data_IF_558905051329
#
_entry.id   IF_558905051329
#
_cell.length_a   1.000
_cell.length_b   1.000
_cell.length_c   1.000
_cell.angle_alpha   90.00
_cell.angle_beta   90.00
_cell.angle_gamma   90.00
#
_symmetry.space_group_name_H-M   'P 1'
#
loop_
_entity.id
_entity.type
_entity.pdbx_description
1 polymer ?
#
# COMPACT_ATOMS: atom_id res chain seq x y z
N UNK A 1 64.84 44.89 21.40
CA UNK A 1 65.09 45.57 20.71
C UNK A 1 63.75 45.16 19.82
N UNK A 2 62.43 45.63 19.47
CA UNK A 2 62.35 46.95 19.52
C UNK A 2 60.35 47.06 19.01
N UNK A 3 59.62 48.01 19.89
CA UNK A 3 58.46 48.66 19.03
C UNK A 3 57.53 47.84 18.50
N UNK A 4 56.15 48.20 18.47
CA UNK A 4 55.46 48.73 19.34
C UNK A 4 53.96 48.64 20.13
N UNK A 5 53.22 49.37 20.99
CA UNK A 5 51.91 48.77 21.26
C UNK A 5 51.45 50.61 20.98
N UNK A 6 50.57 50.52 19.90
CA UNK A 6 49.69 51.51 19.61
C UNK A 6 47.92 51.47 19.76
N UNK A 7 47.11 52.34 20.59
CA UNK A 7 46.32 52.12 20.68
C UNK A 7 45.34 53.07 19.50
N UNK A 8 43.77 52.89 19.23
CA UNK A 8 43.16 53.45 18.26
C UNK A 8 41.72 53.23 18.88
N UNK A 9 41.02 54.51 18.61
CA UNK A 9 39.73 54.41 19.18
C UNK A 9 38.37 53.85 18.54
N UNK A 10 37.05 53.69 19.39
CA UNK A 10 35.76 53.38 19.52
C UNK A 10 35.90 53.35 17.70
N UNK A 11 34.86 52.35 17.65
CA UNK A 11 34.38 52.24 16.12
C UNK A 11 33.05 52.76 16.31
N UNK A 12 32.16 53.48 15.30
CA UNK A 12 31.11 53.73 15.33
C UNK A 12 30.22 52.92 15.04
N UNK A 13 28.49 52.72 15.50
CA UNK A 13 27.71 52.01 15.29
C UNK A 13 27.45 51.71 13.64
N UNK A 14 27.73 50.49 13.11
CA UNK A 14 27.35 50.12 11.40
C UNK A 14 26.06 49.07 11.86
N UNK A 15 24.83 49.96 11.77
CA UNK A 15 23.25 49.48 11.95
C UNK A 15 23.29 48.63 10.51
N UNK A 16 23.38 47.00 11.21
CA UNK A 16 23.05 45.99 10.13
C UNK A 16 21.65 46.08 9.65
N UNK A 17 21.48 45.86 8.42
CA UNK A 17 20.10 46.35 7.58
C UNK A 17 19.84 45.36 7.66
N UNK A 18 17.91 45.76 8.52
CA UNK A 18 16.86 44.92 8.42
C UNK A 18 16.75 44.29 7.33
N UNK A 19 16.11 43.02 6.76
CA UNK A 19 15.92 42.45 5.70
C UNK A 19 14.97 42.86 4.83
N UNK A 20 15.25 43.84 4.06
CA UNK A 20 14.06 44.79 3.15
C UNK A 20 12.92 43.54 2.79
N UNK A 21 12.04 43.75 3.74
CA UNK A 21 10.43 43.38 3.34
C UNK A 21 9.38 43.80 2.27
N UNK A 22 9.72 42.79 0.92
CA UNK A 22 9.14 42.95 -0.21
C UNK A 22 7.58 43.09 0.00
N UNK A 23 6.92 44.48 0.08
CA UNK A 23 5.97 45.04 0.72
C UNK A 23 4.73 44.44 -0.76
N UNK A 24 4.21 43.44 -0.69
CA UNK A 24 3.23 42.85 -1.75
C UNK A 24 1.89 44.11 -0.76
N UNK A 25 1.47 44.83 -2.20
CA UNK A 25 0.45 45.64 -2.10
C UNK A 25 -0.99 44.71 -1.33
N UNK A 26 -1.07 43.37 -1.14
CA UNK A 26 -1.76 42.59 -0.60
C UNK A 26 -1.63 42.39 0.70
N UNK A 27 -1.91 42.70 1.82
CA UNK A 27 -1.58 42.29 3.48
C UNK A 27 -2.66 41.08 3.42
N UNK A 28 -2.17 39.50 3.41
CA UNK A 28 -2.92 38.13 3.50
C UNK A 28 -3.59 38.34 4.89
N UNK A 29 -4.78 38.05 4.77
CA UNK A 29 -5.57 37.75 6.50
C UNK A 29 -5.02 36.93 6.99
N UNK A 30 -4.60 37.16 8.74
CA UNK A 30 -4.03 36.66 9.57
C UNK A 30 -4.71 34.59 9.46
N UNK A 31 -3.85 34.09 9.48
CA UNK A 31 -3.96 32.43 9.41
C UNK A 31 -5.05 32.32 10.35
N UNK A 32 -6.40 32.28 10.15
CA UNK A 32 -7.54 31.40 10.99
C UNK A 32 -6.93 29.83 11.65
N UNK A 33 -6.66 30.64 13.31
CA UNK A 33 -6.46 28.90 13.74
C UNK A 33 -6.58 27.73 13.64
N UNK A 34 -8.40 27.79 13.86
CA UNK A 34 -8.98 26.73 13.47
C UNK A 34 -9.78 26.70 12.13
N UNK A 35 -8.92 25.97 11.18
CA UNK A 35 -9.49 25.84 9.90
C UNK A 35 -10.64 24.99 9.55
N UNK A 36 -11.64 25.28 8.67
CA UNK A 36 -12.42 24.08 8.29
C UNK A 36 -12.43 23.41 7.83
N UNK A 37 -12.84 22.03 7.93
CA UNK A 37 -12.91 20.93 7.64
C UNK A 37 -14.03 20.27 6.76
N UNK A 38 -13.99 19.39 5.90
CA UNK A 38 -14.86 19.36 5.04
C UNK A 38 -14.99 17.86 5.44
N UNK A 39 -15.84 17.23 5.54
CA UNK A 39 -16.85 16.41 6.05
C UNK A 39 -17.99 15.77 4.68
N UNK A 40 -17.83 14.32 4.37
CA UNK A 40 -18.94 13.59 4.20
C UNK A 40 -19.31 13.05 4.46
N UNK A 41 -20.62 13.12 5.33
CA UNK A 41 -21.83 12.54 5.79
C UNK A 41 -23.01 11.59 5.49
N UNK A 42 -23.02 10.59 6.03
CA UNK A 42 -24.15 9.95 5.27
C UNK A 42 -25.57 10.44 5.40
N UNK A 43 -26.22 10.63 4.26
CA UNK A 43 -27.74 10.97 3.86
C UNK A 43 -28.89 10.72 5.23
N UNK A 44 -28.35 9.61 5.41
CA UNK A 44 -29.11 9.25 6.53
C UNK A 44 -29.35 9.37 7.96
N UNK A 45 -27.61 10.47 8.34
CA UNK A 45 -27.61 10.70 9.56
C UNK A 45 -28.46 11.86 10.07
N UNK A 46 -28.91 11.19 11.58
CA UNK A 46 -29.99 11.93 12.13
C UNK A 46 -29.11 13.14 12.93
N UNK A 47 -29.71 14.48 13.12
CA UNK A 47 -28.83 15.42 14.23
C UNK A 47 -28.61 15.12 15.57
N UNK A 48 -28.98 13.66 16.35
CA UNK A 48 -28.72 13.32 17.08
C UNK A 48 -27.29 12.75 16.93
N UNK A 49 -26.97 12.62 15.53
CA UNK A 49 -25.42 11.79 15.42
C UNK A 49 -24.62 12.53 16.31
N UNK A 50 -22.80 12.14 16.46
CA UNK A 50 -22.25 12.28 17.18
C UNK A 50 -20.95 11.96 17.14
N UNK A 51 -20.02 13.13 17.10
CA UNK A 51 -18.54 12.84 16.21
C UNK A 51 -17.63 12.32 17.87
N UNK A 52 -17.32 10.95 17.62
CA UNK A 52 -17.00 10.94 19.27
C UNK A 52 -15.23 10.04 19.30
N UNK A 53 -14.76 9.42 19.87
CA UNK A 53 -13.30 9.33 19.97
C UNK A 53 -13.18 7.34 20.74
N UNK A 54 -13.32 6.40 19.75
CA UNK A 54 -13.09 5.46 20.01
C UNK A 54 -11.73 4.54 19.43
N UNK A 55 -11.11 3.20 20.39
CA UNK A 55 -10.04 2.70 19.96
C UNK A 55 -9.98 2.08 18.50
N UNK A 56 -9.01 2.40 17.82
CA UNK A 56 -9.21 1.58 16.58
C UNK A 56 -8.83 0.17 16.32
N UNK A 57 -9.83 -0.53 15.92
CA UNK A 57 -10.10 -2.02 16.18
C UNK A 57 -8.65 -2.97 16.09
N UNK A 58 -7.61 -2.23 15.04
CA UNK A 58 -6.15 -3.07 14.55
C UNK A 58 -5.18 -2.45 15.86
N UNK A 59 -5.24 -1.36 16.14
CA UNK A 59 -3.92 -0.91 16.90
C UNK A 59 -4.43 -0.13 18.20
N UNK A 60 -5.45 -0.48 18.83
CA UNK A 60 -5.63 0.31 19.78
C UNK A 60 -5.83 1.83 20.55
N UNK A 61 -5.43 2.61 19.59
CA UNK A 61 -5.19 4.17 19.12
C UNK A 61 -6.45 4.39 19.18
N UNK A 62 -6.86 5.71 19.90
CA UNK A 62 -7.57 6.71 19.79
C UNK A 62 -8.23 6.98 18.15
N UNK A 63 -9.30 6.82 17.69
CA UNK A 63 -9.51 7.19 16.27
C UNK A 63 -11.14 7.94 16.12
N UNK A 64 -11.58 8.67 15.68
CA UNK A 64 -12.52 9.30 15.55
C UNK A 64 -13.68 8.72 14.45
N UNK A 65 -14.84 8.28 14.85
CA UNK A 65 -16.11 7.74 14.32
C UNK A 65 -17.46 8.91 14.66
N UNK A 66 -18.08 8.66 13.56
CA UNK A 66 -19.40 9.35 14.10
C UNK A 66 -20.54 7.90 14.33
N UNK A 67 -21.12 8.40 15.63
CA UNK A 67 -22.25 7.22 16.09
C UNK A 67 -23.34 7.96 15.87
N UNK A 68 -24.38 7.33 15.03
CA UNK A 68 -25.71 7.80 15.17
C UNK A 68 -26.59 6.63 15.45
N UNK A 69 -27.08 7.07 16.97
CA UNK A 69 -28.82 6.01 17.52
C UNK A 69 -29.04 4.82 16.29
N UNK A 70 -29.52 5.72 14.78
CA UNK A 70 -30.34 5.33 14.26
C UNK A 70 -29.86 4.13 13.03
N UNK A 71 -28.86 4.77 12.62
CA UNK A 71 -28.20 4.48 11.12
C UNK A 71 -26.88 3.51 11.69
N UNK A 72 -26.36 3.58 12.67
CA UNK A 72 -25.57 3.07 13.52
C UNK A 72 -24.02 3.82 13.51
N UNK A 73 -22.87 3.56 13.22
CA UNK A 73 -21.22 3.75 13.46
C UNK A 73 -20.50 3.65 11.79
N UNK A 74 -19.96 5.07 11.94
CA UNK A 74 -19.18 5.32 10.63
C UNK A 74 -17.68 5.76 11.26
N UNK A 75 -16.65 5.12 10.20
CA UNK A 75 -15.36 5.84 10.80
C UNK A 75 -15.32 6.74 9.78
N UNK A 76 -13.93 7.77 10.10
CA UNK A 76 -13.81 9.10 9.37
C UNK A 76 -12.55 8.20 8.80
N UNK A 77 -12.61 7.70 7.39
CA UNK A 77 -11.49 7.59 6.49
C UNK A 77 -10.98 9.07 6.05
N UNK A 78 -9.69 9.43 6.20
CA UNK A 78 -9.31 10.75 5.71
C UNK A 78 -8.63 10.40 3.59
N UNK A 79 -9.28 11.09 3.11
CA UNK A 79 -8.71 10.67 1.66
C UNK A 79 -7.50 11.14 1.70
N UNK A 80 -6.30 10.14 1.01
CA UNK A 80 -5.15 10.51 1.00
C UNK A 80 -4.70 10.78 -0.18
N UNK A 81 -4.56 12.52 -0.66
CA UNK A 81 -4.29 13.22 -1.10
C UNK A 81 -2.78 13.10 -1.53
N UNK A 82 -1.95 12.87 -2.70
CA UNK A 82 -0.66 13.11 -2.39
C UNK A 82 0.05 14.60 -2.35
N UNK A 83 0.92 14.50 -1.42
CA UNK A 83 1.40 16.00 -0.74
C UNK A 83 2.46 16.64 -1.57
N UNK A 84 2.69 16.19 -2.56
CA UNK A 84 3.25 16.49 -3.96
C UNK A 84 3.01 17.44 -4.59
N UNK A 85 1.36 18.19 -4.86
CA UNK A 85 0.94 18.71 -5.59
C UNK A 85 -0.07 19.96 -4.52
N UNK A 86 0.31 21.09 -3.88
CA UNK A 86 -0.24 21.99 -2.85
C UNK A 86 -2.21 22.20 -3.35
N UNK A 87 -2.77 21.79 -2.31
CA UNK A 87 -4.45 22.27 -2.54
C UNK A 87 -5.09 22.75 -1.21
N UNK A 88 -5.85 23.27 -1.74
CA UNK A 88 -6.98 24.16 -0.54
C UNK A 88 -8.59 23.98 -0.82
N UNK A 89 -9.04 24.36 0.26
CA UNK A 89 -10.84 24.39 -0.81
C UNK A 89 -11.08 26.19 -0.74
N UNK A 90 -11.76 26.02 -1.44
CA UNK A 90 -12.88 27.39 -1.62
C UNK A 90 -14.02 27.00 -0.84
N UNK A 91 -14.37 27.92 0.17
CA UNK A 91 -15.77 27.69 0.79
C UNK A 91 -16.36 29.00 0.56
N UNK A 92 -17.82 28.64 -0.32
CA UNK A 92 -18.73 29.17 0.24
C UNK A 92 -19.86 29.14 1.44
N UNK A 93 -19.76 30.23 1.94
CA UNK A 93 -20.85 29.75 2.94
C UNK A 93 -22.60 30.60 2.90
N UNK A 94 -23.29 30.30 2.21
CA UNK A 94 -24.83 30.91 2.09
C UNK A 94 -25.26 30.67 3.47
N UNK A 95 -25.65 31.93 4.05
CA UNK A 95 -25.81 31.97 5.43
C UNK A 95 -27.74 32.68 4.86
N UNK A 96 -28.63 31.00 4.70
CA UNK A 96 -30.06 31.27 4.64
C UNK A 96 -30.98 32.46 5.38
N UNK A 97 -30.20 33.37 6.82
CA UNK A 97 -30.99 34.41 7.28
C UNK A 97 -31.03 35.37 6.82
N UNK A 98 -32.37 35.77 6.24
CA UNK A 98 -32.48 36.50 5.43
C UNK A 98 -32.37 38.11 5.52
N UNK A 99 -31.60 38.60 6.04
CA UNK A 99 -31.59 39.94 6.63
C UNK A 99 -30.07 40.27 6.19
N UNK A 100 -29.05 39.70 5.77
CA UNK A 100 -27.95 40.27 5.26
C UNK A 100 -27.01 39.72 4.42
N UNK A 101 -27.23 39.36 3.41
CA UNK A 101 -26.76 38.72 2.22
C UNK A 101 -25.22 38.82 1.92
N UNK A 102 -24.44 39.22 2.68
CA UNK A 102 -22.62 38.96 2.27
C UNK A 102 -22.67 37.16 2.18
N UNK A 103 -22.52 37.11 1.51
CA UNK A 103 -21.64 35.71 1.28
C UNK A 103 -20.14 36.11 1.57
N UNK A 104 -20.09 35.11 2.87
CA UNK A 104 -19.35 34.47 3.54
C UNK A 104 -17.64 33.37 2.55
N UNK A 105 -17.17 33.68 1.89
CA UNK A 105 -16.35 32.80 1.42
C UNK A 105 -15.17 32.87 1.80
N UNK A 106 -14.35 31.75 2.52
CA UNK A 106 -13.46 31.44 3.41
C UNK A 106 -12.51 30.23 2.57
N UNK A 107 -11.22 30.55 2.72
CA UNK A 107 -10.12 29.61 2.08
C UNK A 107 -9.61 28.76 3.08
N UNK A 108 -9.58 27.43 3.10
CA UNK A 108 -9.50 27.00 3.99
C UNK A 108 -7.80 25.68 3.40
N UNK A 109 -6.65 26.44 3.70
CA UNK A 109 -5.67 25.98 3.22
C UNK A 109 -5.11 24.71 3.31
N UNK A 110 -5.76 23.34 3.96
CA UNK A 110 -5.38 22.23 4.00
C UNK A 110 -6.57 21.28 2.63
N UNK A 111 -5.82 20.49 2.41
CA UNK A 111 -6.41 19.26 1.69
C UNK A 111 -7.17 18.55 1.91
N UNK A 112 -7.29 18.46 3.31
CA UNK A 112 -8.26 17.29 3.81
C UNK A 112 -9.34 17.33 3.79
N UNK A 113 -9.87 15.87 3.62
CA UNK A 113 -11.39 15.38 3.16
C UNK A 113 -11.54 14.35 3.97
N UNK A 114 -12.56 14.47 4.66
CA UNK A 114 -13.03 12.90 5.58
C UNK A 114 -14.36 13.10 5.35
N UNK A 115 -14.15 11.08 4.68
CA UNK A 115 -15.69 10.40 4.67
C UNK A 115 -16.12 9.67 5.58
N UNK A 116 -17.11 9.67 5.80
CA UNK A 116 -18.20 8.96 7.38
C UNK A 116 -18.08 7.26 6.20
N UNK A 117 -17.86 6.76 6.82
CA UNK A 117 -18.07 4.92 5.96
C UNK A 117 -18.41 4.54 6.84
N UNK A 118 -19.50 3.13 6.62
CA UNK A 118 -20.15 2.07 7.76
C UNK A 118 -19.02 1.33 7.98
N UNK A 119 -18.96 1.28 9.65
CA UNK A 119 -18.37 0.40 10.19
C UNK A 119 -18.78 -0.89 11.04
N UNK A 120 -18.75 -2.45 10.82
CA UNK A 120 -19.73 -3.22 11.37
C UNK A 120 -18.47 -3.32 12.90
N UNK A 121 -19.56 -2.78 13.94
CA UNK A 121 -19.14 -2.34 15.60
C UNK A 121 -18.37 -4.00 16.19
N UNK A 122 -18.87 -4.84 15.40
CA UNK A 122 -18.15 -6.76 15.77
C UNK A 122 -16.43 -6.05 15.59
N UNK A 123 -16.19 -5.41 14.78
CA UNK A 123 -15.00 -5.03 14.76
C UNK A 123 -14.24 -4.23 15.86
N UNK A 124 -14.83 -3.22 16.51
CA UNK A 124 -14.45 -2.42 17.54
C UNK A 124 -14.45 -3.20 19.23
N UNK A 125 -15.19 -4.39 19.17
CA UNK A 125 -15.34 -5.19 20.48
C UNK A 125 -14.30 -6.22 20.25
N UNK A 126 -14.08 -6.90 18.94
CA UNK A 126 -13.06 -7.86 18.56
C UNK A 126 -11.68 -7.46 19.52
N UNK A 127 -10.96 -6.97 20.22
CA UNK A 127 -9.88 -6.87 20.43
C UNK A 127 -10.10 -7.49 21.97
N UNK A 128 -11.55 -6.78 22.70
CA UNK A 128 -11.17 -6.95 23.81
C UNK A 128 -11.83 -8.75 24.12
N UNK A 129 -12.95 -8.94 22.95
CA UNK A 129 -12.74 -10.70 22.79
C UNK A 129 -11.76 -11.52 22.88
N UNK A 130 -10.63 -11.35 22.14
CA UNK A 130 -9.55 -12.15 22.10
C UNK A 130 -8.79 -12.08 22.77
N UNK A 131 -8.50 -10.41 23.22
CA UNK A 131 -7.01 -10.42 24.66
C UNK A 131 -7.06 -11.37 25.61
N UNK A 132 -8.71 -11.66 25.98
CA UNK A 132 -8.94 -12.78 26.61
C UNK A 132 -8.46 -14.45 27.08
N UNK A 133 -7.77 -14.37 25.38
CA UNK A 133 -7.25 -15.64 25.45
C UNK A 133 -5.87 -15.93 25.79
N UNK A 134 -4.84 -14.75 26.22
CA UNK A 134 -3.55 -14.48 26.07
C UNK A 134 -3.14 -14.98 26.76
N UNK A 135 -2.90 -14.69 28.46
CA UNK A 135 -2.34 -14.21 29.92
C UNK A 135 -2.76 -15.47 30.91
N UNK A 136 -4.00 -16.06 31.27
CA UNK A 136 -4.20 -16.88 32.21
C UNK A 136 -5.45 -17.97 32.53
N UNK A 137 -6.07 -18.30 31.59
CA UNK A 137 -7.00 -19.60 31.64
C UNK A 137 -6.79 -20.55 30.61
N UNK A 138 -6.15 -21.56 30.17
CA UNK A 138 -6.45 -22.48 29.11
C UNK A 138 -7.28 -23.47 29.61
N UNK A 139 -7.64 -23.72 30.25
CA UNK A 139 -8.64 -24.67 31.25
C UNK A 139 -10.26 -24.61 30.85
N UNK A 140 -10.81 -23.24 31.36
CA UNK A 140 -12.14 -22.39 31.14
C UNK A 140 -12.32 -21.34 30.63
N UNK A 141 -12.38 -21.07 29.07
CA UNK A 141 -13.14 -19.67 28.51
C UNK A 141 -14.67 -19.71 29.19
N UNK A 142 -14.66 -18.52 30.39
CA UNK A 142 -15.58 -18.36 30.90
C UNK A 142 -16.54 -17.52 30.05
N UNK A 143 -18.17 -17.94 30.05
CA UNK A 143 -18.99 -16.45 29.36
C UNK A 143 -19.04 -15.09 30.27
N UNK A 144 -18.68 -14.39 29.38
CA UNK A 144 -18.74 -13.13 30.67
C UNK A 144 -19.80 -12.10 29.86
N UNK A 145 -20.06 -11.22 30.90
CA UNK A 145 -21.22 -10.36 30.31
C UNK A 145 -20.71 -9.53 29.59
N UNK A 146 -21.53 -8.54 28.22
CA UNK A 146 -21.54 -7.80 27.63
C UNK A 146 -20.30 -6.90 27.73
N UNK A 147 -20.23 -5.97 29.28
CA UNK A 147 -19.79 -4.59 30.04
C UNK A 147 -18.74 -5.69 30.20
N UNK A 148 -18.14 -6.87 30.95
CA UNK A 148 -17.02 -7.53 31.07
C UNK A 148 -15.62 -7.29 29.81
N UNK A 149 -16.52 -6.98 28.62
CA UNK A 149 -15.71 -6.77 27.13
C UNK A 149 -15.60 -5.47 26.82
N UNK A 150 -16.45 -4.69 27.43
CA UNK A 150 -16.21 -3.36 27.08
C UNK A 150 -15.41 -2.63 28.11
N UNK A 151 -15.52 -2.97 29.44
CA UNK A 151 -14.49 -2.28 30.52
C UNK A 151 -12.86 -3.05 30.35
N UNK A 152 -12.55 -4.17 29.36
CA UNK A 152 -11.64 -4.21 28.98
C UNK A 152 -10.55 -3.38 27.65
N UNK A 153 -11.46 -2.12 26.88
CA UNK A 153 -11.25 -1.33 25.89
C UNK A 153 -10.60 -0.44 26.54
N UNK A 154 -9.48 -0.06 26.02
CA UNK A 154 -8.63 1.37 26.12
C UNK A 154 -9.55 2.50 26.91
N UNK A 155 -10.18 2.86 27.90
CA UNK A 155 -10.66 4.01 28.53
C UNK A 155 -10.51 5.09 28.22
N UNK A 156 -9.07 5.43 28.91
CA UNK A 156 -8.55 6.91 29.08
C UNK A 156 -8.40 8.18 28.11
N UNK A 157 -9.21 7.42 26.74
CA UNK A 157 -9.44 8.62 26.21
C UNK A 157 -10.90 8.16 24.97
N UNK A 158 -11.46 7.33 25.72
CA UNK A 158 -12.53 6.74 24.64
C UNK A 158 -13.69 7.16 25.17
N UNK A 159 -15.20 7.82 24.09
CA UNK A 159 -15.89 7.89 24.68
C UNK A 159 -16.87 6.56 24.78
N UNK A 160 -16.55 5.12 24.86
CA UNK A 160 -17.63 3.92 24.41
C UNK A 160 -18.04 3.93 25.90
N UNK A 161 -17.75 4.18 27.16
CA UNK A 161 -19.37 3.95 28.23
C UNK A 161 -20.34 5.28 27.96
N UNK A 162 -20.35 5.99 27.03
CA UNK A 162 -21.35 7.18 26.76
C UNK A 162 -22.03 6.08 25.74
N UNK A 163 -21.06 5.75 24.50
CA UNK A 163 -22.23 5.37 24.18
C UNK A 163 -22.97 3.72 23.88
N UNK A 164 -22.53 3.29 24.71
CA UNK A 164 -22.84 1.74 25.16
C UNK A 164 -24.31 2.26 26.51
N UNK A 165 -24.59 3.35 26.77
CA UNK A 165 -25.92 3.81 27.44
C UNK A 165 -26.80 4.28 26.55
N UNK A 166 -26.66 3.86 25.10
CA UNK A 166 -27.85 4.20 24.04
C UNK A 166 -28.00 2.85 24.15
N UNK A 167 -29.35 2.56 24.51
CA UNK A 167 -29.87 0.93 23.71
C UNK A 167 -29.71 0.72 22.47
N UNK A 168 -30.15 1.47 21.87
CA UNK A 168 -30.03 1.61 20.15
C UNK A 168 -28.46 0.54 19.95
N UNK A 169 -28.00 1.66 20.33
CA UNK A 169 -26.48 1.05 19.58
C UNK A 169 -25.83 0.16 20.78
N UNK A 170 -26.14 -0.14 22.07
CA UNK A 170 -25.81 -1.56 22.80
C UNK A 170 -26.09 -2.81 22.34
N UNK A 171 -27.65 -2.88 21.51
CA UNK A 171 -28.31 -3.81 21.45
C UNK A 171 -27.76 -4.12 19.31
N UNK A 172 -27.12 -3.01 18.71
CA UNK A 172 -26.08 -2.57 17.83
C UNK A 172 -24.99 -3.75 18.34
N UNK A 173 -24.78 -3.36 19.33
CA UNK A 173 -22.98 -3.99 19.47
C UNK A 173 -23.36 -5.80 19.96
N UNK A 174 -24.20 -6.08 20.85
CA UNK A 174 -24.76 -6.90 21.37
C UNK A 174 -24.97 -8.28 20.22
N UNK A 175 -25.82 -8.11 18.98
CA UNK A 175 -25.94 -8.75 18.31
C UNK A 175 -24.77 -9.14 17.48
N UNK A 176 -24.21 -7.95 16.93
CA UNK A 176 -23.09 -8.21 16.14
C UNK A 176 -22.15 -9.18 17.21
N UNK A 177 -22.14 -9.15 17.85
CA UNK A 177 -21.15 -9.96 19.21
C UNK A 177 -21.90 -11.27 18.97
N UNK A 178 -23.66 -11.76 19.06
CA UNK A 178 -23.66 -13.09 19.29
C UNK A 178 -23.58 -13.76 17.90
N UNK A 179 -23.09 -13.04 16.61
CA UNK A 179 -22.69 -14.34 15.64
C UNK A 179 -21.55 -14.90 15.53
N UNK A 180 -20.82 -14.27 16.62
CA UNK A 180 -19.00 -14.42 16.76
C UNK A 180 -19.09 -15.68 17.68
N UNK A 181 -19.33 -14.97 18.97
CA UNK A 181 -19.79 -15.97 20.32
C UNK A 181 -20.43 -17.25 20.47
N UNK A 182 -20.92 -18.02 20.65
CA UNK A 182 -21.64 -18.73 21.90
C UNK A 182 -22.17 -17.86 22.83
N UNK A 183 -23.35 -17.56 23.02
CA UNK A 183 -24.25 -16.87 23.59
C UNK A 183 -25.29 -17.80 24.57
N UNK A 184 -25.07 -17.61 25.80
CA UNK A 184 -26.00 -17.96 26.78
C UNK A 184 -26.55 -17.04 27.56
N UNK A 185 -28.14 -17.11 27.72
CA UNK A 185 -29.24 -16.15 28.68
C UNK A 185 -28.59 -16.74 30.21
N UNK A 186 -28.50 -15.58 30.81
CA UNK A 186 -28.45 -16.16 32.54
C UNK A 186 -28.87 -15.13 33.02
N UNK A 187 -30.09 -15.45 33.55
CA UNK A 187 -31.18 -14.54 34.16
C UNK A 187 -31.13 -12.91 33.16
N UNK A 188 -31.32 -12.14 33.39
CA UNK A 188 -31.88 -10.68 32.60
C UNK A 188 -30.56 -11.12 31.55
N UNK A 189 -29.56 -11.13 31.38
CA UNK A 189 -28.43 -11.30 30.94
C UNK A 189 -27.69 -12.01 29.77
N UNK A 190 -27.27 -11.32 28.94
CA UNK A 190 -26.63 -12.56 27.71
C UNK A 190 -25.15 -12.70 27.87
N UNK A 191 -24.69 -13.52 28.44
CA UNK A 191 -23.36 -13.90 28.42
C UNK A 191 -22.43 -14.85 27.30
N UNK A 192 -21.28 -14.08 26.81
CA UNK A 192 -20.72 -14.26 25.64
C UNK A 192 -19.40 -15.10 25.90
N UNK A 193 -19.33 -15.90 25.04
CA UNK A 193 -17.62 -16.80 25.10
C UNK A 193 -17.46 -17.21 23.89
N UNK A 194 -16.34 -16.21 23.18
CA UNK A 194 -15.81 -16.49 21.68
C UNK A 194 -15.82 -17.68 21.06
N UNK A 195 -16.36 -17.81 19.97
CA UNK A 195 -15.60 -19.07 19.23
C UNK A 195 -14.92 -18.74 17.96
N UNK A 196 -14.22 -19.30 17.89
CA UNK A 196 -13.00 -19.18 16.79
C UNK A 196 -13.22 -19.26 14.87
N UNK A 197 -13.84 -20.50 15.19
CA UNK A 197 -14.75 -21.22 14.27
C UNK A 197 -15.40 -20.05 13.24
N UNK A 198 -17.00 -19.73 14.18
CA UNK A 198 -17.69 -18.65 14.10
C UNK A 198 -17.06 -17.57 13.15
N UNK A 199 -16.21 -16.82 14.00
CA UNK A 199 -15.18 -15.57 13.70
C UNK A 199 -14.76 -15.74 12.38
N UNK A 200 -14.27 -17.00 12.24
CA UNK A 200 -13.14 -17.25 10.71
C UNK A 200 -14.77 -17.32 9.91
N UNK A 201 -15.46 -17.89 9.61
CA UNK A 201 -17.23 -18.03 8.76
C UNK A 201 -17.75 -15.99 8.96
N UNK A 202 -17.89 -15.26 9.95
CA UNK A 202 -18.01 -14.13 9.96
C UNK A 202 -17.27 -12.65 9.12
N UNK A 203 -16.00 -13.31 9.38
CA UNK A 203 -14.74 -12.87 8.60
C UNK A 203 -14.87 -13.45 6.97
N UNK A 204 -14.90 -14.42 6.98
CA UNK A 204 -15.00 -15.02 5.53
C UNK A 204 -16.17 -14.35 4.83
N UNK A 205 -17.22 -14.52 5.17
CA UNK A 205 -18.64 -14.35 4.42
C UNK A 205 -18.66 -12.38 4.33
N UNK A 206 -17.91 -11.62 5.10
CA UNK A 206 -17.89 -10.37 4.60
C UNK A 206 -16.70 -10.19 3.73
N UNK A 207 -15.67 -11.13 3.45
CA UNK A 207 -14.92 -10.57 2.03
C UNK A 207 -15.78 -11.56 1.26
N UNK A 208 -16.71 -12.85 0.75
CA UNK A 208 -17.50 -12.82 -0.05
C UNK A 208 -18.60 -11.86 0.00
N UNK A 209 -18.73 -11.21 0.49
CA UNK A 209 -19.67 -10.00 0.19
C UNK A 209 -19.37 -8.85 -0.45
N UNK A 210 -17.73 -8.35 0.20
CA UNK A 210 -16.91 -7.67 -0.85
C UNK A 210 -16.40 -7.93 -2.12
N UNK A 211 -15.95 -9.35 -2.04
CA UNK A 211 -16.24 -9.86 -3.70
C UNK A 211 -17.32 -9.26 -4.23
N UNK A 212 -18.48 -10.10 -4.07
CA UNK A 212 -20.02 -9.74 -4.63
C UNK A 212 -20.44 -8.49 -5.02
N UNK A 213 -20.23 -7.66 -3.84
CA UNK A 213 -19.89 -6.12 -4.26
C UNK A 213 -18.76 -4.86 -5.57
N UNK A 214 -17.77 -5.69 -5.62
CA UNK A 214 -16.82 -5.61 -6.54
C UNK A 214 -16.14 -4.82 -5.57
N UNK A 215 -14.29 -5.19 -5.81
CA UNK A 215 -13.38 -4.59 -5.23
C UNK A 215 -13.13 -3.19 -6.38
N UNK A 216 -12.62 -2.15 -5.13
CA UNK A 216 -13.08 -1.20 -5.76
C UNK A 216 -12.00 -0.98 -7.51
N UNK A 217 -11.96 -0.38 -8.59
CA UNK A 217 -10.81 -1.04 -9.80
C UNK A 217 -9.21 -0.78 -9.49
N UNK A 218 -9.07 0.30 -9.17
CA UNK A 218 -8.22 0.74 -8.31
C UNK A 218 -6.90 -0.58 -7.61
N UNK A 219 -8.06 -1.17 -6.97
CA UNK A 219 -7.36 -2.04 -6.42
C UNK A 219 -7.42 -3.53 -7.24
N UNK A 220 -8.49 -3.97 -7.93
CA UNK A 220 -8.47 -4.94 -9.04
C UNK A 220 -7.62 -4.99 -9.83
N UNK A 221 -7.00 -3.72 -10.26
CA UNK A 221 -6.15 -3.25 -11.58
C UNK A 221 -4.75 -4.06 -11.07
N UNK A 222 -4.12 -3.46 -9.91
CA UNK A 222 -3.29 -3.98 -8.86
C UNK A 222 -3.14 -4.83 -8.32
N UNK A 223 -4.12 -5.94 -7.71
CA UNK A 223 -3.44 -6.92 -7.01
C UNK A 223 -4.28 -7.98 -7.51
N UNK A 224 -5.25 -8.11 -8.49
CA UNK A 224 -5.89 -9.20 -9.07
C UNK A 224 -5.53 -9.01 -10.93
N UNK A 225 -5.18 -8.41 -11.58
CA UNK A 225 -5.01 -8.18 -13.13
C UNK A 225 -3.63 -8.44 -12.98
N UNK A 226 -2.64 -7.35 -12.77
CA UNK A 226 -1.53 -6.73 -12.84
C UNK A 226 -0.71 -8.42 -12.18
N UNK A 227 -1.50 -8.93 -10.98
CA UNK A 227 -0.73 -9.73 -10.00
C UNK A 227 -0.77 -11.03 -11.13
N UNK A 228 -2.04 -11.62 -11.59
CA UNK A 228 -2.06 -12.86 -12.34
C UNK A 228 -1.98 -12.88 -13.87
N UNK A 229 -1.26 -11.62 -14.19
CA UNK A 229 -0.54 -10.79 -15.88
C UNK A 229 0.88 -11.38 -15.94
N UNK A 230 0.95 -12.43 -16.90
CA UNK A 230 2.23 -13.11 -16.97
C UNK A 230 2.70 -12.63 -17.70
N UNK A 231 4.42 -12.50 -17.61
CA UNK A 231 4.97 -11.62 -18.55
C UNK A 231 5.29 -11.82 -19.69
N UNK A 232 5.56 -10.52 -20.90
CA UNK A 232 5.20 -10.86 -21.87
C UNK A 232 6.84 -11.13 -22.29
N UNK A 233 7.30 -12.09 -22.90
CA UNK A 233 8.88 -12.57 -22.97
C UNK A 233 8.05 -12.55 -24.78
N UNK A 234 8.81 -11.69 -24.91
CA UNK A 234 9.30 -11.57 -26.57
C UNK A 234 9.88 -12.98 -27.20
N UNK A 235 9.66 -14.19 -27.01
CA UNK A 235 10.46 -15.06 -28.10
C UNK A 235 10.86 -15.01 -29.48
N UNK A 236 12.26 -14.55 -29.31
CA UNK A 236 12.88 -14.02 -31.10
C UNK A 236 13.14 -15.57 -31.43
N UNK A 237 12.20 -15.41 -32.55
CA UNK A 237 12.20 -16.70 -33.59
C UNK A 237 13.55 -16.90 -34.43
N UNK A 238 13.79 -18.59 -33.27
CA UNK A 238 15.66 -18.65 -34.59
C UNK A 238 15.02 -19.47 -35.71
N UNK A 239 15.60 -18.69 -36.46
CA UNK A 239 15.58 -18.90 -38.01
C UNK A 239 16.30 -20.25 -38.40
N UNK A 240 15.82 -21.55 -38.48
CA UNK A 240 16.08 -22.74 -38.43
C UNK A 240 16.58 -22.54 -40.58
N UNK A 241 18.13 -22.05 -40.66
CA UNK A 241 18.02 -23.00 -41.85
C UNK A 241 18.25 -23.85 -42.78
N UNK A 242 16.54 -23.76 -43.34
CA UNK A 242 16.31 -24.82 -44.44
C UNK A 242 17.07 -24.63 -45.91
N UNK A 243 18.33 -25.36 -46.15
CA UNK A 243 19.47 -25.46 -47.96
C UNK A 243 18.31 -26.03 -48.54
N UNK A 244 17.50 -26.16 -48.87
CA UNK A 244 16.44 -26.87 -50.37
C UNK A 244 16.74 -26.24 -51.45
N UNK A 245 16.98 -26.97 -53.02
CA UNK A 245 17.76 -26.13 -53.81
C UNK A 245 16.02 -26.07 -55.01
N UNK A 246 16.52 -25.10 -55.87
CA UNK A 246 15.75 -24.49 -56.59
C UNK A 246 15.50 -25.73 -58.34
N UNK A 247 14.17 -26.19 -58.61
CA UNK A 247 14.08 -26.49 -59.49
C UNK A 247 13.00 -25.64 -60.62
N UNK A 248 12.36 -25.40 -61.42
CA UNK A 248 11.33 -24.98 -62.20
C UNK A 248 10.56 -25.50 -62.71
N UNK A 249 9.38 -25.92 -63.04
CA UNK A 249 8.58 -25.43 -64.40
C UNK A 249 7.06 -25.26 -64.21
N UNK A 250 6.37 -24.25 -64.75
CA UNK A 250 5.14 -24.18 -66.04
C UNK A 250 3.59 -24.83 -65.63
N UNK A 251 2.84 -23.70 -65.68
CA UNK A 251 1.94 -23.09 -66.07
C UNK A 251 0.48 -23.20 -65.71
N UNK A 252 -0.39 -22.33 -66.86
CA UNK A 252 -1.59 -22.30 -67.06
C UNK A 252 -2.45 -21.22 -65.47
N UNK A 253 -3.20 -20.43 -65.98
CA UNK A 253 -3.90 -19.24 -66.99
C UNK A 253 -5.08 -19.65 -66.76
N UNK A 254 -6.10 -18.50 -66.01
CA UNK A 254 -6.73 -17.51 -66.40
C UNK A 254 -8.26 -17.91 -66.66
N UNK A 255 -9.15 -17.05 -66.36
CA UNK A 255 -10.49 -16.73 -66.76
C UNK A 255 -11.51 -17.75 -66.65
N UNK A 256 -13.07 -17.36 -66.49
CA UNK A 256 -13.50 -15.52 -66.33
C UNK A 256 -15.10 -15.90 -65.86
N UNK A 257 -15.48 -14.98 -65.41
CA UNK A 257 -16.92 -14.74 -65.51
C UNK A 257 -17.50 -14.61 -64.04
N UNK A 258 -19.08 -14.21 -63.81
CA UNK A 258 -19.60 -12.62 -63.59
C UNK A 258 -20.95 -12.34 -62.83
N UNK A 259 -20.68 -11.11 -62.96
CA UNK A 259 -22.02 -10.53 -62.14
C UNK A 259 -22.88 -11.04 -60.79
N UNK A 260 -23.59 -10.07 -60.20
CA UNK A 260 -23.72 -8.79 -60.08
C UNK A 260 -24.28 -7.99 -58.68
N UNK A 261 -24.46 -6.83 -58.62
CA UNK A 261 -24.99 -6.29 -57.60
C UNK A 261 -26.12 -5.91 -57.28
N UNK A 262 -26.96 -5.42 -56.38
CA UNK A 262 -28.19 -4.69 -55.76
C UNK A 262 -27.80 -4.46 -54.49
N UNK A 263 -28.52 -3.37 -53.80
CA UNK A 263 -28.07 -2.22 -54.13
C UNK A 263 -28.47 -1.46 -52.48
N UNK A 264 -28.22 0.34 -52.70
CA UNK A 264 -28.53 1.15 -51.73
C UNK A 264 -27.54 1.37 -50.45
N UNK A 265 -27.00 2.76 -50.35
CA UNK A 265 -27.53 3.45 -50.37
C UNK A 265 -26.51 4.93 -50.71
N UNK A 266 -26.95 6.12 -50.86
CA UNK A 266 -26.30 7.28 -51.06
C UNK A 266 -25.82 7.99 -49.63
N UNK A 267 -25.85 9.14 -49.37
CA UNK A 267 -24.85 10.26 -50.09
C UNK A 267 -23.90 11.18 -49.23
N UNK A 268 -23.31 12.06 -49.60
CA UNK A 268 -22.93 13.12 -50.98
C UNK A 268 -21.58 12.95 -50.94
N UNK A 269 -21.14 14.72 -51.14
CA UNK A 269 -19.60 15.20 -51.67
C UNK A 269 -19.12 15.86 -50.34
N UNK A 270 -17.64 16.25 -50.72
CA UNK A 270 -16.80 16.97 -51.12
C UNK A 270 -15.37 17.17 -51.30
N UNK A 271 -14.67 17.16 -52.56
CA UNK A 271 -13.38 16.99 -53.12
C UNK A 271 -12.40 18.06 -52.43
N UNK A 272 -11.30 17.47 -52.43
CA UNK A 272 -10.21 18.51 -53.08
C UNK A 272 -8.32 17.90 -52.96
N UNK A 273 -7.66 17.72 -53.68
CA UNK A 273 -6.19 17.68 -53.90
C UNK A 273 -5.49 16.79 -53.20
N UNK A 274 -5.12 15.62 -54.22
CA UNK A 274 -3.82 15.32 -54.56
C UNK A 274 -2.22 15.36 -53.57
N UNK A 275 -2.02 13.74 -52.55
CA UNK A 275 -0.21 13.67 -53.36
C UNK A 275 -0.19 12.24 -53.35
N UNK A 276 0.85 11.84 -54.18
CA UNK A 276 1.40 10.25 -54.58
C UNK A 276 1.54 9.57 -53.18
N UNK A 277 1.05 8.14 -53.93
CA UNK A 277 1.94 6.87 -53.62
C UNK A 277 2.33 6.82 -51.60
N UNK A 278 2.09 5.47 -51.70
CA UNK A 278 1.79 4.28 -51.80
C UNK A 278 0.62 2.99 -51.20
N UNK A 279 0.59 2.61 -52.37
CA UNK A 279 -0.27 1.19 -52.69
C UNK A 279 -0.59 0.16 -51.26
N UNK A 280 -2.14 -0.15 -50.60
CA UNK A 280 -2.58 -1.10 -50.08
C UNK A 280 -1.55 -2.75 -50.44
N UNK A 281 -1.21 -3.40 -49.31
CA UNK A 281 -1.19 -4.75 -49.67
C UNK A 281 -2.43 -5.24 -48.30
N UNK A 282 -3.17 -5.91 -48.45
CA UNK A 282 -3.49 -6.48 -47.29
C UNK A 282 -3.26 -7.93 -47.30
N UNK A 283 -1.96 -8.04 -46.87
CA UNK A 283 -1.80 -9.44 -46.10
C UNK A 283 -2.17 -10.13 -44.88
N UNK A 284 -2.72 -10.94 -44.85
CA UNK A 284 -3.28 -12.11 -43.92
C UNK A 284 -2.49 -12.18 -42.60
N UNK A 285 -2.05 -11.43 -41.66
CA UNK A 285 -1.29 -11.77 -40.91
C UNK A 285 -1.79 -12.26 -39.69
N UNK A 286 -2.25 -13.54 -39.58
CA UNK A 286 -3.30 -14.39 -39.14
C UNK A 286 -1.33 -15.07 -38.50
N UNK A 287 -0.38 -14.69 -37.74
CA UNK A 287 0.66 -15.68 -36.81
C UNK A 287 1.08 -15.61 -35.65
N UNK A 288 0.80 -15.67 -34.29
CA UNK A 288 0.98 -15.88 -33.33
C UNK A 288 1.36 -14.74 -32.34
N UNK A 289 0.79 -13.68 -32.39
CA UNK A 289 0.63 -13.33 -30.86
C UNK A 289 0.29 -14.72 -29.89
N UNK A 290 1.42 -15.48 -29.19
CA UNK A 290 0.48 -16.29 -28.45
C UNK A 290 0.41 -15.43 -27.20
N UNK A 291 -1.24 -15.79 -27.34
CA UNK A 291 -1.62 -15.47 -25.98
C UNK A 291 -1.36 -14.95 -24.49
N UNK A 292 -1.76 -13.71 -23.84
CA UNK A 292 -1.37 -13.68 -23.17
C UNK A 292 -2.05 -14.69 -21.89
N UNK A 293 -1.38 -15.51 -21.27
CA UNK A 293 -2.32 -16.34 -19.75
C UNK A 293 -3.43 -15.83 -19.08
N UNK A 294 -4.32 -15.40 -19.92
CA UNK A 294 -5.50 -14.64 -19.14
C UNK A 294 -5.81 -16.06 -17.52
N UNK A 295 -5.78 -15.57 -16.68
CA UNK A 295 -6.24 -16.40 -15.79
C UNK A 295 -7.37 -17.05 -15.53
N UNK A 296 -7.57 -18.52 -15.69
CA UNK A 296 -9.47 -18.80 -15.91
C UNK A 296 -9.90 -17.67 -14.65
N UNK A 297 -11.40 -17.94 -14.46
CA UNK A 297 -12.44 -16.68 -14.20
C UNK A 297 -12.19 -17.25 -12.64
N UNK A 298 -12.56 -18.74 -12.13
CA UNK A 298 -11.97 -19.20 -11.23
C UNK A 298 -10.82 -18.71 -9.87
N UNK A 299 -9.75 -18.85 -10.77
CA UNK A 299 -8.50 -18.37 -10.37
C UNK A 299 -9.04 -16.95 -9.79
N UNK A 300 -9.41 -15.76 -11.20
CA UNK A 300 -9.36 -14.37 -10.90
C UNK A 300 -10.56 -14.11 -9.45
N UNK A 301 -10.97 -15.51 -9.10
CA UNK A 301 -12.28 -15.43 -8.25
C UNK A 301 -11.56 -15.52 -6.83
N UNK A 302 -10.69 -16.55 -6.84
CA UNK A 302 -10.14 -17.09 -5.80
C UNK A 302 -9.27 -15.91 -5.34
N UNK A 303 -8.51 -15.20 -5.90
CA UNK A 303 -7.50 -13.90 -5.83
C UNK A 303 -8.39 -12.64 -5.47
N UNK A 304 -9.77 -12.64 -6.07
CA UNK A 304 -10.32 -12.03 -5.91
C UNK A 304 -10.62 -11.70 -3.89
N UNK A 305 -11.39 -13.28 -3.37
CA UNK A 305 -11.47 -13.59 -2.44
C UNK A 305 -10.62 -13.14 -1.08
N UNK A 306 -9.04 -13.55 -1.56
CA UNK A 306 -8.41 -13.98 -0.63
C UNK A 306 -7.61 -11.85 -0.97
N UNK A 307 -7.77 -11.42 -1.66
CA UNK A 307 -7.34 -9.70 -1.10
C UNK A 307 -8.62 -9.28 -0.71
N UNK A 308 -10.25 -9.48 -0.73
CA UNK A 308 -10.85 -8.68 0.44
C UNK A 308 -10.80 -9.67 1.72
N UNK A 309 -10.35 -10.75 1.69
CA UNK A 309 -9.97 -11.19 3.08
C UNK A 309 -8.56 -10.38 4.12
N UNK A 310 -8.05 -10.53 3.02
CA UNK A 310 -6.12 -9.41 3.62
C UNK A 310 -6.70 -8.09 3.88
N UNK A 311 -7.54 -7.67 3.05
CA UNK A 311 -8.03 -6.04 3.13
C UNK A 311 -8.62 -6.02 4.14
N UNK A 312 -9.42 -6.86 4.91
CA UNK A 312 -10.46 -6.53 5.84
C UNK A 312 -9.77 -6.89 7.32
N UNK A 313 -8.75 -7.90 6.88
CA UNK A 313 -7.98 -8.36 8.24
C UNK A 313 -6.60 -7.30 8.74
N UNK A 314 -6.01 -6.51 7.34
CA UNK A 314 -5.22 -5.42 7.47
C UNK A 314 -5.70 -4.49 7.72
N UNK A 315 -7.10 -3.82 7.71
CA UNK A 315 -7.63 -2.88 8.05
C UNK A 315 -7.76 -3.04 9.66
N UNK A 316 -9.34 -3.56 10.00
CA UNK A 316 -9.62 -3.89 11.43
C UNK A 316 -8.90 -5.29 12.04
N UNK A 317 -8.46 -5.84 12.25
CA UNK A 317 -7.61 -7.21 12.88
C UNK A 317 -6.07 -6.97 13.49
N UNK A 318 -5.98 -7.23 14.42
CA UNK A 318 -4.50 -7.16 15.05
C UNK A 318 -4.19 -8.22 14.02
N UNK A 319 -2.56 -8.06 14.23
CA UNK A 319 -1.66 -8.90 13.06
C UNK A 319 -1.61 -10.31 13.68
N UNK A 320 -1.98 -10.56 15.12
CA UNK A 320 -1.77 -11.66 15.62
C UNK A 320 -3.20 -12.85 15.36
N UNK A 321 -4.08 -12.02 15.12
CA UNK A 321 -5.20 -12.69 14.99
C UNK A 321 -5.44 -13.00 13.34
N UNK A 322 -4.74 -11.96 12.62
CA UNK A 322 -4.51 -12.57 11.38
C UNK A 322 -4.38 -13.52 11.42
N UNK A 323 -2.67 -13.61 11.71
CA UNK A 323 -2.14 -15.18 11.81
C UNK A 323 -2.95 -16.31 11.88
N UNK A 324 -3.56 -16.23 13.21
CA UNK A 324 -4.66 -17.20 13.95
C UNK A 324 -5.57 -17.67 12.50
N UNK A 325 -6.31 -16.59 12.34
CA UNK A 325 -7.40 -17.20 11.23
C UNK A 325 -6.60 -17.07 10.02
N UNK A 326 -5.85 -17.15 9.66
CA UNK A 326 -5.33 -17.67 8.26
C UNK A 326 -4.71 -19.14 7.98
N UNK A 327 -4.01 -19.57 9.64
CA UNK A 327 -3.90 -20.61 10.36
C UNK A 327 -5.62 -21.91 10.35
N UNK A 328 -6.44 -21.19 10.69
CA UNK A 328 -7.29 -22.02 11.15
C UNK A 328 -8.16 -21.95 9.55
N UNK A 329 -8.48 -21.68 8.39
CA UNK A 329 -8.85 -21.11 7.41
C UNK A 329 -8.23 -22.05 6.24
N UNK A 330 -7.08 -22.63 6.94
CA UNK A 330 -5.91 -23.99 6.11
C UNK A 330 -6.09 -25.28 7.02
N UNK A 331 -6.75 -24.92 8.00
CA UNK A 331 -7.02 -25.88 9.06
C UNK A 331 -8.29 -27.06 8.96
N UNK A 332 -9.34 -25.67 8.35
CA UNK A 332 -10.79 -26.05 8.40
C UNK A 332 -11.31 -26.47 7.22
N UNK A 333 -9.99 -26.21 6.14
CA UNK A 333 -9.93 -26.21 4.66
C UNK A 333 -11.60 -25.87 4.21
N UNK A 334 -11.62 -24.84 4.75
CA UNK A 334 -13.40 -24.05 3.97
C UNK A 334 -13.14 -23.57 2.79
N UNK A 335 -11.88 -22.97 2.54
CA UNK A 335 -11.95 -22.21 1.17
C UNK A 335 -10.15 -22.67 0.67
N UNK A 336 -10.02 -23.26 -0.48
CA UNK A 336 -9.03 -24.07 -0.94
C UNK A 336 -8.78 -23.11 -2.05
N UNK A 337 -7.43 -22.58 -1.17
CA UNK A 337 -6.61 -21.73 -2.20
C UNK A 337 -5.29 -22.49 -2.83
N UNK A 338 -5.37 -23.31 -2.93
CA UNK A 338 -4.00 -24.15 -3.52
C UNK A 338 -4.23 -23.91 -4.95
N UNK A 339 -5.21 -23.82 -5.66
CA UNK A 339 -5.07 -23.70 -7.33
C UNK A 339 -4.34 -22.46 -7.45
N UNK A 340 -5.08 -21.46 -6.68
CA UNK A 340 -4.19 -20.17 -7.00
C UNK A 340 -2.80 -19.88 -6.88
N UNK A 341 -2.28 -20.47 -5.59
CA UNK A 341 -0.91 -20.93 -4.91
C UNK A 341 0.04 -21.01 -6.18
N UNK A 342 -0.62 -22.21 -6.55
CA UNK A 342 0.04 -23.33 -7.89
C UNK A 342 0.27 -22.40 -9.15
N UNK A 343 -0.54 -21.57 -9.33
CA UNK A 343 -0.65 -20.54 -10.28
C UNK A 343 0.12 -19.20 -10.21
N UNK A 344 -0.15 -18.61 -8.90
CA UNK A 344 1.20 -17.76 -8.80
C UNK A 344 2.61 -18.43 -8.43
N UNK A 345 2.63 -19.51 -8.28
CA UNK A 345 4.02 -20.32 -8.27
C UNK A 345 4.48 -20.38 -9.49
N UNK A 346 3.71 -20.96 -10.47
CA UNK A 346 3.89 -21.31 -12.05
C UNK A 346 4.57 -19.74 -12.87
N UNK A 347 3.60 -18.51 -12.19
CA UNK A 347 3.87 -17.12 -12.57
C UNK A 347 5.19 -16.55 -12.35
N UNK A 348 5.80 -17.16 -10.99
CA UNK A 348 6.99 -16.72 -9.91
C UNK A 348 8.07 -16.92 -11.26
N UNK A 349 8.17 -18.53 -11.71
CA UNK A 349 9.01 -19.10 -12.47
C UNK A 349 8.59 -18.72 -13.97
N UNK A 350 7.87 -18.18 -14.59
CA UNK A 350 7.99 -17.55 -15.47
C UNK A 350 8.58 -15.93 -15.45
N UNK A 351 8.02 -15.28 -14.66
CA UNK A 351 9.13 -14.15 -14.03
C UNK A 351 10.29 -14.67 -13.92
N UNK A 352 11.03 -15.66 -13.27
CA UNK A 352 11.85 -15.58 -12.94
C UNK A 352 13.14 -15.54 -14.47
N UNK A 353 12.40 -16.61 -15.14
CA UNK A 353 12.78 -16.89 -16.34
C UNK A 353 13.12 -16.14 -16.86
N UNK A 354 12.08 -14.66 -17.56
CA UNK A 354 12.41 -13.50 -18.28
C UNK A 354 13.22 -12.85 -17.79
N UNK A 355 13.23 -12.72 -16.60
CA UNK A 355 14.43 -11.89 -15.74
C UNK A 355 15.99 -12.70 -15.90
N UNK A 356 15.89 -13.50 -15.99
CA UNK A 356 17.29 -14.41 -16.67
C UNK A 356 17.69 -14.45 -18.02
N UNK A 357 16.35 -14.13 -18.79
CA UNK A 357 16.49 -14.36 -20.17
C UNK A 357 17.34 -12.73 -20.27
N UNK A 358 16.66 -11.83 -19.87
CA UNK A 358 16.88 -10.43 -19.83
C UNK A 358 18.46 -9.77 -19.33
N UNK A 359 19.01 -10.41 -18.24
CA UNK A 359 20.15 -10.67 -17.43
C UNK A 359 21.31 -11.04 -18.62
N UNK A 360 21.16 -11.88 -19.62
CA UNK A 360 22.18 -12.66 -20.49
C UNK A 360 22.39 -11.11 -21.14
N UNK A 361 21.02 -10.76 -21.79
CA UNK A 361 21.57 -9.70 -23.27
C UNK A 361 22.59 -8.67 -22.32
N UNK A 362 21.69 -8.15 -21.39
CA UNK A 362 22.61 -6.68 -20.95
C UNK A 362 23.98 -6.89 -20.50
N UNK A 363 24.19 -8.22 -20.47
CA UNK A 363 25.88 -8.88 -19.50
C UNK A 363 26.51 -8.32 -20.54
N UNK A 364 26.38 -9.24 -21.95
CA UNK A 364 27.06 -9.20 -23.69
C UNK A 364 27.64 -7.70 -23.82
N UNK A 365 27.17 -6.47 -23.17
CA UNK A 365 27.08 -5.41 -23.54
C UNK A 365 28.22 -4.25 -21.78
N UNK A 366 28.17 -4.64 -21.38
CA UNK A 366 29.09 -4.35 -20.47
C UNK A 366 30.74 -4.92 -19.90
N UNK A 367 30.99 -6.30 -20.63
CA UNK A 367 32.29 -6.90 -20.19
C UNK A 367 33.37 -6.26 -20.46
N UNK A 368 33.43 -5.06 -20.75
CA UNK A 368 34.47 -4.35 -21.70
C UNK A 368 35.22 -3.39 -20.73
N UNK A 369 34.50 -3.07 -19.21
CA UNK A 369 34.71 -1.80 -18.52
C UNK A 369 34.83 -2.25 -17.14
N UNK A 370 34.49 -3.42 -16.83
CA UNK A 370 34.73 -4.29 -15.41
C UNK A 370 36.61 -4.97 -15.48
N UNK A 371 37.53 -4.98 -16.53
CA UNK A 371 38.52 -5.60 -16.21
C UNK A 371 39.40 -4.45 -16.23
N UNK A 372 39.00 -2.82 -16.32
CA UNK A 372 40.25 -1.92 -16.08
C UNK A 372 39.99 -1.89 -14.48
N UNK A 373 39.01 -1.44 -14.04
CA UNK A 373 38.79 -1.28 -13.04
C UNK A 373 39.08 -2.18 -11.72
N UNK A 374 39.22 -3.57 -11.69
CA UNK A 374 39.85 -4.30 -11.00
C UNK A 374 41.27 -3.77 -10.86
N UNK A 375 41.63 -3.89 -12.25
CA UNK A 375 43.06 -3.94 -12.40
C UNK A 375 43.47 -2.22 -11.14
N UNK A 376 42.96 -1.17 -11.49
CA UNK A 376 42.52 -0.19 -10.60
C UNK A 376 42.77 0.04 -9.01
N UNK A 377 41.56 -0.70 -9.01
CA UNK A 377 41.56 -1.22 -7.49
C UNK A 377 43.02 -1.80 -6.68
N UNK A 378 43.36 -3.01 -7.45
CA UNK A 378 44.32 -3.68 -6.97
C UNK A 378 46.08 -2.71 -7.10
N UNK A 379 46.15 -1.89 -8.06
CA UNK A 379 46.84 -0.83 -7.82
C UNK A 379 46.90 0.04 -6.83
N UNK A 380 45.89 0.45 -6.22
CA UNK A 380 45.92 1.47 -5.42
C UNK A 380 45.96 0.94 -3.81
N UNK A 381 45.66 -0.70 -3.43
CA UNK A 381 45.96 -1.40 -2.45
C UNK A 381 47.20 -1.40 -2.31
N UNK A 382 47.71 -1.75 -3.52
CA UNK A 382 48.98 -2.28 -3.31
C UNK A 382 50.06 -0.85 -2.95
N UNK A 383 49.34 -0.19 -3.72
CA UNK A 383 50.62 1.58 -2.97
C UNK A 383 50.08 1.78 -1.79
N UNK A 384 49.15 1.42 -1.00
CA UNK A 384 48.57 1.58 0.20
C UNK A 384 49.60 0.74 1.19
N UNK A 385 50.01 -0.10 1.00
CA UNK A 385 50.69 -1.41 1.54
C UNK A 385 51.97 -1.17 1.80
N UNK A 386 52.35 -0.46 0.65
CA UNK A 386 53.99 0.07 0.74
C UNK A 386 54.10 1.40 1.30
N UNK A 387 53.19 2.01 1.39
CA UNK A 387 53.10 3.57 2.12
C UNK A 387 53.37 2.97 3.74
N UNK A 388 51.88 2.02 4.44
CA UNK A 388 52.38 1.32 5.48
C UNK A 388 53.46 1.22 5.88
N UNK A 389 54.53 -0.08 4.71
CA UNK A 389 55.61 -0.53 5.61
C UNK A 389 56.72 0.46 5.22
N UNK A 390 57.18 1.84 4.42
CA UNK A 390 57.67 2.50 4.58
C UNK A 390 57.43 3.69 5.95
N UNK A 391 56.50 3.73 6.28
CA UNK A 391 56.02 4.69 7.90
C UNK A 391 56.98 3.47 8.82
N UNK A 392 57.18 2.27 9.07
CA UNK A 392 57.41 1.76 9.96
C UNK A 392 58.83 1.64 10.22
N UNK A 393 59.29 2.17 11.50
CA UNK A 393 60.63 2.33 11.34
C UNK A 393 61.58 1.03 11.89
N UNK A 394 62.78 0.66 11.82
CA UNK A 394 63.90 -0.70 11.62
C UNK A 394 63.67 -0.98 12.70
N UNK A 395 63.37 -0.49 14.05
CA UNK A 395 63.52 -1.01 15.50
C UNK A 395 62.42 -2.06 15.67
N UNK A 396 60.89 -1.41 15.42
CA UNK A 396 59.37 -1.70 14.77
C UNK A 396 59.38 -2.86 14.23
N UNK A 397 60.39 -3.03 13.00
CA UNK A 397 60.21 -3.67 12.20
C UNK A 397 60.98 -5.13 12.74
N UNK A 398 61.94 -4.99 13.08
CA UNK A 398 62.99 -5.93 13.88
C UNK A 398 61.96 -6.24 15.28
N UNK A 399 61.53 -5.87 15.64
CA UNK A 399 60.82 -6.19 17.03
C UNK A 399 59.51 -7.22 16.45
N UNK A 400 58.71 -7.07 15.40
CA UNK A 400 57.85 -7.91 14.96
C UNK A 400 57.75 -8.97 14.37
N UNK A 401 59.38 -9.30 14.63
CA UNK A 401 59.84 -10.83 13.98
C UNK A 401 60.28 -11.45 15.29
N UNK A 402 60.54 -11.01 16.17
CA UNK A 402 60.84 -11.70 17.56
C UNK A 402 59.58 -12.40 17.90
N UNK A 403 59.43 -13.79 18.26
CA UNK A 403 58.58 -15.01 18.97
C UNK A 403 58.12 -14.62 19.66
N UNK A 404 57.59 -13.75 20.06
CA UNK A 404 56.95 -12.80 21.52
C UNK A 404 55.90 -14.56 22.43
N UNK A 405 55.81 -16.04 21.55
CA UNK A 405 54.85 -16.75 22.30
C UNK A 405 55.51 -17.90 23.28
N UNK A 406 55.30 -17.18 24.23
CA UNK A 406 55.75 -18.35 25.66
C UNK A 406 56.32 -17.25 26.62
N UNK A 407 56.44 -15.33 26.50
CA UNK A 407 56.75 -14.63 27.26
C UNK A 407 55.86 -14.54 27.92
N UNK A 408 55.85 -14.17 29.39
CA UNK A 408 54.45 -13.66 30.45
C UNK A 408 54.70 -12.52 30.15
N UNK A 409 53.41 -11.65 30.13
CA UNK A 409 53.14 -10.47 29.77
C UNK A 409 53.18 -9.04 31.20
N UNK A 410 53.85 -8.16 30.58
CA UNK A 410 54.11 -7.39 32.17
C UNK A 410 53.28 -7.10 32.82
N UNK A 411 51.82 -7.18 32.70
CA UNK A 411 50.49 -6.94 33.57
C UNK A 411 50.51 -8.35 34.17
N UNK A 412 51.02 -9.76 34.07
CA UNK A 412 50.58 -10.31 35.16
C UNK A 412 51.63 -10.56 36.13
N UNK A 413 52.85 -9.10 35.79
CA UNK A 413 53.70 -8.78 37.24
C UNK A 413 52.82 -8.49 38.66
N UNK A 414 52.11 -7.72 37.83
CA UNK A 414 51.27 -6.42 39.00
C UNK A 414 50.23 -6.33 39.55
N UNK A 415 49.95 -7.90 39.19
CA UNK A 415 48.64 -8.55 40.25
C UNK A 415 48.93 -8.36 41.56
N UNK A 416 48.15 -7.36 42.67
CA UNK A 416 47.78 -7.76 43.91
C UNK A 416 47.85 -8.75 44.37
N UNK A 417 48.63 -9.55 45.34
CA UNK A 417 48.98 -10.09 46.57
C UNK A 417 47.20 -10.28 47.48
#
# INVERSE_FOLDING_TARGET
>A
MARTRSTKAAAADTKASEPKSTSSKFSLSSRVENPSKIFILPSKATPEARIVTLPNPRHGRPARYLVCPETGIYEFTKVAIPNTTPRSWLIETSSDSSTDSVKKTGVSMGQDLFLATSIDPLFLVLPALTETQSKSSEGKRLFLSSDDYFDKLPQGSSHLSEIVRCDKTRKLIESRMAEVCDTVEAGDENMFRINESKLVKVVLDKAKRMREGGLAPSMEEKFVKKALEAPILVQKRETTEITITRTESQASNSESADSQSTAATTETEVSETSTAATSLTAETTTENIVSAIEASPEIIDLQRLRIAFNFICSGYIAPSLTAQLEDMLKRETIVDFSPLDEYLAKLSKLRAEAMAAHSIDYSRKRGLDEEEDEAFVKKRKMEEEKKKKSLESRGVRDLKKVNTKGMKKMSDFFKKK
#
